data_IF_864955368443
#
_entry.id   IF_864955368443
#
_cell.length_a   1.000
_cell.length_b   1.000
_cell.length_c   1.000
_cell.angle_alpha   90.00
_cell.angle_beta   90.00
_cell.angle_gamma   90.00
#
_symmetry.space_group_name_H-M   'P 1'
#
loop_
_entity.id
_entity.type
_entity.pdbx_description
1 polymer ?
#
# COMPACT_ATOMS: atom_id res chain seq x y z
N UNK A 1 0.94 -7.89 -4.11
CA UNK A 1 2.38 -7.88 -2.59
C UNK A 1 1.74 -9.14 -2.38
N UNK A 2 0.23 -9.02 -1.75
CA UNK A 2 0.05 -10.24 -0.62
C UNK A 2 0.30 -11.53 -1.34
N UNK A 3 -0.12 -12.01 -2.71
CA UNK A 3 0.63 -12.85 -3.49
C UNK A 3 2.12 -13.24 -3.68
N UNK A 4 2.69 -12.51 -3.47
CA UNK A 4 4.25 -12.76 -3.51
C UNK A 4 4.30 -12.75 -2.11
N UNK A 5 4.17 -12.31 -1.24
CA UNK A 5 4.45 -12.45 0.49
C UNK A 5 4.44 -13.74 0.49
N UNK A 6 3.36 -14.49 0.24
CA UNK A 6 2.96 -15.78 0.54
C UNK A 6 3.57 -16.54 0.04
N UNK A 7 4.73 -16.42 -1.29
CA UNK A 7 5.91 -17.56 -1.62
C UNK A 7 6.88 -17.48 -1.09
N UNK A 8 7.01 -16.52 -0.39
CA UNK A 8 8.06 -16.03 1.12
C UNK A 8 7.75 -17.21 2.33
N UNK A 9 6.74 -18.24 2.29
CA UNK A 9 6.45 -18.85 3.32
C UNK A 9 5.99 -18.79 4.27
N UNK A 10 5.33 -17.19 4.88
CA UNK A 10 4.92 -16.91 6.11
C UNK A 10 4.42 -17.75 7.10
N UNK A 11 4.75 -17.52 8.73
CA UNK A 11 4.15 -17.99 9.41
C UNK A 11 2.72 -18.20 9.62
N UNK A 12 2.29 -16.72 8.98
CA UNK A 12 0.62 -15.85 9.29
C UNK A 12 0.45 -14.72 8.12
N UNK A 13 0.11 -14.44 7.69
CA UNK A 13 -0.25 -12.96 6.76
C UNK A 13 -1.74 -12.67 7.54
N UNK A 14 -1.95 -11.29 7.82
CA UNK A 14 -2.68 -10.65 8.66
C UNK A 14 -2.51 -9.17 7.19
N UNK A 15 -4.38 -9.77 7.22
CA UNK A 15 -4.56 -9.10 5.71
C UNK A 15 -5.81 -7.62 7.19
N UNK A 16 -5.02 -6.37 6.57
CA UNK A 16 -5.57 -5.31 7.58
C UNK A 16 -6.12 -4.54 6.12
N UNK A 17 -7.51 -4.30 6.27
CA UNK A 17 -8.45 -3.58 5.40
C UNK A 17 -9.39 -2.84 5.85
N UNK A 18 -9.45 -1.71 5.41
CA UNK A 18 -11.14 -1.11 5.71
C UNK A 18 -12.20 -1.25 4.91
N UNK A 19 -11.98 -1.68 3.63
CA UNK A 19 -13.25 -2.10 2.26
C UNK A 19 -13.05 -3.59 2.85
N UNK A 20 -14.30 -3.60 2.72
CA UNK A 20 -14.65 -5.11 3.19
C UNK A 20 -15.00 -5.93 2.14
N UNK A 21 -15.05 -5.44 1.16
CA UNK A 21 -15.26 -6.14 -0.22
C UNK A 21 -14.30 -6.83 -0.80
N UNK A 22 -12.88 -5.79 -1.04
CA UNK A 22 -11.76 -6.26 -1.19
C UNK A 22 -10.98 -6.58 -0.49
N UNK A 23 -10.99 -6.56 0.98
CA UNK A 23 -10.50 -8.16 2.13
C UNK A 23 -10.85 -9.15 1.75
N UNK A 24 -12.40 -9.51 1.92
CA UNK A 24 -12.99 -10.95 1.11
C UNK A 24 -12.54 -10.97 0.06
N UNK A 25 -12.07 -10.37 -1.31
CA UNK A 25 -11.97 -10.67 -2.37
C UNK A 25 -10.52 -11.29 -2.03
N UNK A 26 -9.79 -10.39 -1.85
CA UNK A 26 -7.98 -10.75 -1.73
C UNK A 26 -8.29 -12.50 -1.04
N UNK A 27 -8.71 -12.14 0.69
CA UNK A 27 -8.74 -13.38 1.24
C UNK A 27 -9.44 -14.83 0.79
N UNK A 28 -10.29 -14.81 -0.18
CA UNK A 28 -10.60 -16.17 -1.00
C UNK A 28 -9.67 -16.16 -2.11
N UNK A 29 -8.71 -15.58 -2.82
CA UNK A 29 -7.63 -15.67 -3.42
C UNK A 29 -6.62 -16.82 -2.62
N UNK A 30 -6.50 -15.99 -1.77
CA UNK A 30 -4.79 -16.48 -1.06
C UNK A 30 -5.62 -17.81 -0.48
N UNK A 31 -6.89 -18.23 0.27
CA UNK A 31 -7.21 -19.21 0.43
C UNK A 31 -7.08 -20.27 -0.68
N UNK A 32 -7.18 -20.01 -1.92
CA UNK A 32 -6.90 -20.96 -2.97
C UNK A 32 -5.50 -21.43 -3.47
N UNK A 33 -4.62 -20.32 -3.31
CA UNK A 33 -3.43 -20.75 -3.07
C UNK A 33 -2.64 -21.07 -2.28
N UNK A 34 -3.46 -21.18 -0.96
CA UNK A 34 -3.41 -21.93 0.71
C UNK A 34 -3.28 -23.37 0.31
N UNK A 35 -3.94 -24.00 -0.25
CA UNK A 35 -4.28 -25.24 -0.58
C UNK A 35 -2.52 -26.01 -0.52
N UNK A 36 -1.42 -25.51 -1.13
CA UNK A 36 -0.39 -25.71 -1.62
C UNK A 36 0.55 -25.40 -0.27
N UNK A 37 0.37 -24.47 0.35
CA UNK A 37 1.12 -23.86 1.58
C UNK A 37 0.30 -23.91 2.83
N UNK A 38 1.37 -24.06 4.13
CA UNK A 38 0.45 -24.11 5.24
C UNK A 38 0.98 -22.95 6.05
N UNK A 39 -0.05 -21.86 5.78
CA UNK A 39 0.28 -20.79 6.52
C UNK A 39 -1.16 -20.25 6.79
N UNK A 40 -1.42 -19.58 7.87
CA UNK A 40 -2.78 -18.91 8.50
C UNK A 40 -3.21 -17.71 7.76
N UNK A 41 -4.20 -17.28 7.48
CA UNK A 41 -4.51 -15.95 6.59
C UNK A 41 -4.99 -16.11 7.85
N UNK A 42 -5.79 -13.89 8.43
CA UNK A 42 -6.35 -13.34 9.18
C UNK A 42 -6.55 -12.39 8.60
N UNK A 43 -7.76 -12.39 7.80
CA UNK A 43 -8.96 -11.16 7.51
C UNK A 43 -9.70 -10.51 8.44
N UNK A 44 -9.13 -8.81 8.71
CA UNK A 44 -9.20 -7.90 9.88
C UNK A 44 -9.72 -6.80 9.29
N UNK A 45 -10.49 -6.46 9.48
CA UNK A 45 -11.30 -4.90 9.26
C UNK A 45 -10.92 -3.94 10.11
N UNK A 46 -10.34 -3.39 9.25
CA UNK A 46 -9.79 -1.80 10.67
C UNK A 46 -9.39 -0.90 9.14
N UNK A 47 -9.34 0.69 10.13
CA UNK A 47 -8.60 1.43 9.22
C UNK A 47 -6.85 1.92 10.11
N UNK A 48 -6.28 2.08 9.11
CA UNK A 48 -4.74 2.78 9.81
C UNK A 48 -4.79 3.88 10.37
N UNK A 49 -6.25 4.70 10.63
CA UNK A 49 -5.93 5.58 11.28
C UNK A 49 -6.39 5.26 12.92
N UNK A 50 -6.90 4.40 12.99
CA UNK A 50 -7.29 4.08 14.47
C UNK A 50 -5.53 3.37 15.31
N UNK A 51 -5.25 3.94 15.99
CA UNK A 51 -3.61 3.86 16.72
C UNK A 51 -3.55 2.57 17.42
N UNK A 52 -4.84 2.70 18.12
CA UNK A 52 -5.22 1.38 19.73
C UNK A 52 -5.34 0.05 18.85
N UNK A 53 -6.03 -0.19 17.79
CA UNK A 53 -6.32 -1.19 17.06
C UNK A 53 -5.29 -1.73 16.48
N UNK A 54 -4.10 -1.37 15.61
CA UNK A 54 -3.49 -1.41 15.35
C UNK A 54 -2.15 -1.99 16.09
N UNK A 55 -2.28 -1.35 17.30
CA UNK A 55 -1.19 -1.57 18.85
C UNK A 55 -1.44 -2.85 19.00
N UNK A 56 -2.81 -2.70 19.48
CA UNK A 56 -3.65 -4.40 19.87
C UNK A 56 -3.31 -5.59 19.07
N UNK A 57 -3.36 -5.34 17.58
CA UNK A 57 -3.26 -6.34 16.39
C UNK A 57 -1.62 -6.57 16.20
N UNK A 58 -0.38 -5.88 16.52
CA UNK A 58 0.71 -5.98 16.41
C UNK A 58 0.75 -6.80 17.72
N UNK A 59 0.89 -6.46 18.70
CA UNK A 59 0.90 -7.35 19.95
C UNK A 59 0.43 -8.62 19.84
N UNK A 60 -1.30 -8.78 19.53
CA UNK A 60 -1.53 -9.72 19.46
C UNK A 60 -1.43 -11.30 18.23
N UNK A 61 -0.90 -10.57 17.17
CA UNK A 61 -0.04 -11.60 16.86
C UNK A 61 1.79 -11.58 16.41
N UNK A 62 1.84 -10.85 17.31
CA UNK A 62 4.07 -10.53 17.17
C UNK A 62 4.12 -10.45 16.33
N UNK A 63 3.37 -9.48 15.23
CA UNK A 63 4.08 -8.84 13.92
C UNK A 63 5.33 -8.94 14.03
N UNK A 64 6.37 -9.50 12.67
CA UNK A 64 7.63 -9.37 12.71
C UNK A 64 7.96 -8.31 11.54
N UNK A 65 6.87 -8.24 10.56
CA UNK A 65 7.20 -7.06 9.37
C UNK A 65 5.82 -6.89 8.83
N UNK A 66 5.57 -5.34 8.68
CA UNK A 66 4.87 -4.84 8.16
C UNK A 66 5.14 -3.94 7.11
N UNK A 67 4.17 -4.24 5.62
CA UNK A 67 4.16 -3.79 4.59
C UNK A 67 3.02 -2.93 4.55
N UNK A 68 3.49 -1.50 4.64
CA UNK A 68 2.24 -0.68 4.19
C UNK A 68 2.10 0.17 3.49
N UNK A 69 0.84 -0.31 2.57
CA UNK A 69 0.32 0.27 1.62
C UNK A 69 -1.09 1.01 1.50
N UNK A 70 -1.50 0.73 2.69
CA UNK A 70 -2.60 1.70 2.64
C UNK A 70 -2.64 3.45 2.17
N UNK A 71 -3.43 3.92 1.00
CA UNK A 71 -3.00 5.34 1.03
C UNK A 71 -4.10 5.39 -0.24
N UNK A 72 -4.92 6.50 -0.05
CA UNK A 72 -5.47 6.85 -1.53
C UNK A 72 -4.43 7.35 -2.29
N UNK A 73 -4.77 6.65 -3.70
CA UNK A 73 -3.33 7.09 -4.85
C UNK A 73 -4.35 7.43 -6.32
N UNK A 74 -5.63 7.91 -6.17
CA UNK A 74 -6.01 8.59 -7.62
C UNK A 74 -5.89 10.02 -7.03
N UNK A 75 -4.58 10.59 -7.87
CA UNK A 75 -4.34 11.98 -8.25
C UNK A 75 -6.06 13.00 -8.00
N UNK A 76 -6.61 12.79 -9.23
CA UNK A 76 -8.03 14.08 -8.88
C UNK A 76 -8.68 13.83 -7.54
N UNK A 77 -8.86 12.68 -6.89
CA UNK A 77 -9.91 12.02 -5.99
C UNK A 77 -9.36 12.69 -4.76
N UNK A 78 -7.74 12.87 -4.82
CA UNK A 78 -6.97 13.67 -3.61
C UNK A 78 -6.82 14.57 -3.52
N UNK A 79 -7.09 15.24 -4.51
CA UNK A 79 -7.21 17.16 -4.55
C UNK A 79 -8.36 17.81 -4.52
N UNK A 80 -9.74 16.64 -4.61
CA UNK A 80 -10.87 16.99 -4.11
C UNK A 80 -11.15 16.59 -2.59
N UNK A 81 -10.52 15.49 -2.24
CA UNK A 81 -10.37 15.14 -0.84
C UNK A 81 -9.05 15.23 -0.29
N UNK A 82 -8.94 16.77 -0.07
CA UNK A 82 -7.30 16.49 0.28
C UNK A 82 -7.34 16.35 1.81
N UNK A 83 -8.40 16.96 2.64
CA UNK A 83 -8.20 16.44 4.12
C UNK A 83 -8.18 14.96 4.32
N UNK A 84 -8.60 13.83 3.68
CA UNK A 84 -9.11 12.46 3.81
C UNK A 84 -7.85 12.06 3.14
N UNK A 85 -7.23 12.72 2.50
CA UNK A 85 -5.77 12.16 1.74
C UNK A 85 -4.64 12.32 2.66
N UNK A 86 -4.81 13.49 3.35
CA UNK A 86 -3.53 13.40 4.27
C UNK A 86 -4.14 12.99 5.64
N UNK A 87 -5.31 12.95 6.39
CA UNK A 87 -5.57 11.36 7.30
C UNK A 87 -5.09 10.55 6.98
N UNK A 88 -5.97 10.08 5.64
CA UNK A 88 -5.14 8.44 5.45
C UNK A 88 -3.81 8.30 5.40
N UNK A 89 -3.09 9.19 4.54
CA UNK A 89 -1.91 8.98 3.96
C UNK A 89 -0.73 9.41 4.91
N UNK A 90 -1.02 10.11 5.24
CA UNK A 90 -0.02 11.10 6.68
C UNK A 90 -0.59 10.25 8.09
N UNK A 91 -1.23 10.78 8.15
CA UNK A 91 -2.09 10.11 9.98
C UNK A 91 -1.78 8.93 9.79
N UNK A 92 -2.36 8.06 9.08
CA UNK A 92 -2.69 6.62 8.68
C UNK A 92 -1.59 5.63 9.33
N UNK A 93 -0.54 6.35 8.10
CA UNK A 93 1.41 5.99 8.03
C UNK A 93 1.80 6.32 9.15
N UNK A 94 1.44 7.58 10.14
CA UNK A 94 2.41 7.93 11.18
C UNK A 94 1.89 7.13 12.31
N UNK A 95 0.51 6.59 12.62
CA UNK A 95 -0.15 6.17 13.25
C UNK A 95 0.24 4.50 13.42
N UNK A 96 0.23 4.14 11.86
CA UNK A 96 0.81 2.68 11.73
C UNK A 96 2.30 2.73 12.51
N UNK A 97 3.19 3.49 11.65
CA UNK A 97 4.52 3.17 11.58
C UNK A 97 5.22 3.42 13.46
N UNK A 98 4.23 4.62 14.43
CA UNK A 98 3.95 4.33 15.94
C UNK A 98 4.14 3.17 16.39
N UNK A 99 2.44 2.60 16.12
CA UNK A 99 2.36 1.37 16.76
C UNK A 99 2.79 0.42 16.00
N UNK A 100 3.88 0.21 15.56
CA UNK A 100 4.83 -0.78 15.10
C UNK A 100 6.36 -0.68 15.91
N UNK A 101 6.65 0.37 16.37
CA UNK A 101 8.18 1.07 17.06
C UNK A 101 7.33 0.34 18.86
N UNK A 102 6.05 0.83 18.94
CA UNK A 102 5.39 0.27 20.24
C UNK A 102 5.03 -1.34 20.51
N UNK A 103 5.32 -1.47 19.24
CA UNK A 103 4.62 -3.24 19.77
C UNK A 103 6.00 -4.02 19.22
N UNK A 104 7.05 -3.83 18.98
CA UNK A 104 8.49 -4.64 18.50
C UNK A 104 8.53 -4.87 17.29
N UNK A 105 7.94 -4.56 16.25
CA UNK A 105 7.80 -4.85 14.88
C UNK A 105 9.40 -4.27 14.31
N UNK A 106 10.40 -5.79 13.96
CA UNK A 106 11.44 -5.60 13.37
C UNK A 106 11.62 -4.62 12.20
N UNK A 107 10.51 -5.15 11.12
CA UNK A 107 11.02 -4.55 9.58
C UNK A 107 9.26 -3.45 9.53
N UNK A 108 9.56 -2.77 9.12
CA UNK A 108 8.39 -1.82 8.54
C UNK A 108 8.85 -1.16 7.07
N UNK A 109 7.81 -1.67 5.69
CA UNK A 109 8.11 -1.92 4.57
C UNK A 109 7.03 -0.48 4.09
N UNK A 110 7.83 0.58 3.40
CA UNK A 110 5.90 1.87 3.11
C UNK A 110 6.38 1.23 1.42
N UNK A 111 5.23 1.27 0.85
CA UNK A 111 4.86 1.45 -0.48
C UNK A 111 4.79 2.49 -0.92
N UNK A 112 5.99 3.47 -1.59
CA UNK A 112 6.16 4.75 -2.09
C UNK A 112 5.31 4.67 -3.64
N UNK A 113 5.56 5.71 -4.54
CA UNK A 113 5.46 6.15 -5.42
C UNK A 113 6.97 7.14 -6.12
N UNK A 114 6.89 6.69 -7.62
CA UNK A 114 7.67 7.80 -7.96
C UNK A 114 7.51 9.56 -7.64
N UNK A 115 5.71 9.64 -7.66
CA UNK A 115 5.19 11.09 -7.51
C UNK A 115 5.38 11.47 -6.22
N UNK A 116 6.42 10.66 -4.98
CA UNK A 116 6.95 10.85 -4.33
C UNK A 116 8.08 12.33 -4.14
N UNK A 117 8.77 12.24 -5.41
CA UNK A 117 9.95 12.69 -6.11
C UNK A 117 9.42 14.24 -6.33
N UNK A 118 9.76 15.20 -5.76
CA UNK A 118 9.60 16.52 -6.33
C UNK A 118 7.74 16.87 -6.60
N UNK A 119 6.89 16.01 -5.53
CA UNK A 119 5.90 16.18 -5.67
C UNK A 119 5.24 17.62 -6.21
N UNK A 120 4.01 17.25 -7.25
CA UNK A 120 3.61 18.00 -8.05
C UNK A 120 2.07 18.31 -8.20
N UNK A 121 1.38 17.23 -6.88
CA UNK A 121 0.10 17.52 -6.79
C UNK A 121 0.15 17.05 -5.17
N UNK A 122 -0.86 17.16 -4.67
CA UNK A 122 -1.65 17.13 -3.21
C UNK A 122 -0.54 15.04 -2.72
N UNK A 123 -1.60 14.18 -3.49
CA UNK A 123 -1.09 12.83 -2.94
C UNK A 123 0.13 12.10 -3.30
N UNK A 124 1.05 13.01 -4.18
CA UNK A 124 2.36 13.09 -4.23
C UNK A 124 3.15 13.28 -3.00
N UNK A 125 2.40 14.74 -2.76
CA UNK A 125 3.07 15.27 -1.19
C UNK A 125 2.94 14.58 -0.36
N UNK A 126 1.36 14.26 0.31
CA UNK A 126 1.03 13.11 1.33
C UNK A 126 2.26 12.02 1.36
N UNK A 127 2.18 11.24 0.21
CA UNK A 127 3.08 10.28 0.15
C UNK A 127 5.09 10.71 0.57
N UNK A 128 5.40 11.83 0.23
CA UNK A 128 6.56 12.58 0.57
C UNK A 128 6.60 12.59 2.36
N UNK A 129 5.55 13.53 2.49
CA UNK A 129 5.87 13.30 4.00
C UNK A 129 5.56 12.32 4.87
N UNK A 130 5.15 11.09 4.28
CA UNK A 130 4.41 9.48 4.67
C UNK A 130 6.16 8.93 4.88
N UNK A 131 7.03 9.88 3.96
CA UNK A 131 7.91 8.95 3.55
C UNK A 131 9.38 9.43 4.89
N UNK A 132 8.88 11.05 4.68
CA UNK A 132 10.16 11.95 6.08
C UNK A 132 9.10 11.81 7.11
N UNK A 133 8.11 11.20 7.67
CA UNK A 133 7.94 10.51 8.87
C UNK A 133 8.62 9.45 9.49
N UNK A 134 9.06 8.32 8.05
CA UNK A 134 9.78 7.41 8.64
C UNK A 134 11.17 7.38 8.34
N UNK A 135 11.75 8.43 7.92
CA UNK A 135 13.34 9.26 7.90
C UNK A 135 13.24 9.84 8.87
N UNK A 136 12.47 10.40 9.72
CA UNK A 136 12.27 11.14 11.44
C UNK A 136 12.39 9.59 12.63
N UNK A 137 11.91 9.19 12.24
CA UNK A 137 11.51 7.68 13.02
C UNK A 137 13.07 6.65 12.98
N UNK A 138 13.65 6.73 11.73
CA UNK A 138 14.70 5.86 11.79
C UNK A 138 15.76 6.75 12.58
N UNK A 139 15.95 7.90 12.55
CA UNK A 139 17.03 8.62 13.08
C UNK A 139 16.81 8.69 14.98
N UNK A 140 15.53 8.29 15.60
CA UNK A 140 14.74 8.53 16.67
C UNK A 140 14.83 7.23 17.56
N UNK A 141 14.94 6.11 17.05
CA UNK A 141 14.80 5.01 17.60
C UNK A 141 15.26 3.60 16.71
N UNK A 142 15.52 2.67 17.44
CA UNK A 142 16.51 1.42 16.65
C UNK A 142 16.19 0.01 17.19
N UNK A 143 14.05 0.46 17.50
CA UNK A 143 13.71 -1.01 17.14
C UNK A 143 13.47 -1.38 15.69
N UNK A 144 12.82 -0.71 15.15
CA UNK A 144 12.04 -1.14 14.22
C UNK A 144 12.92 -0.70 12.62
N UNK A 145 13.74 -1.54 11.92
CA UNK A 145 14.14 -0.86 10.84
C UNK A 145 13.03 0.01 9.46
N UNK A 146 13.04 0.44 9.01
CA UNK A 146 12.21 1.34 8.24
C UNK A 146 12.81 1.43 6.92
N UNK A 147 11.69 0.85 6.01
CA UNK A 147 12.78 0.67 4.46
C UNK A 147 11.73 1.38 3.66
N UNK A 148 11.30 1.91 2.39
CA UNK A 148 10.55 2.73 1.69
C UNK A 148 11.25 2.15 0.24
N UNK A 149 9.66 1.66 -0.33
CA UNK A 149 10.21 1.35 -2.08
C UNK A 149 9.20 2.18 -2.62
N UNK A 150 9.87 2.82 -4.12
CA UNK A 150 9.03 3.78 -4.50
C UNK A 150 8.85 3.39 -6.15
N UNK A 151 7.91 3.21 -6.76
CA UNK A 151 7.95 2.76 -8.22
C UNK A 151 6.86 3.06 -8.88
N UNK A 152 6.94 3.45 -10.65
CA UNK A 152 6.42 3.83 -11.43
C UNK A 152 5.05 3.09 -11.42
N UNK A 153 4.18 3.30 -12.96
CA UNK A 153 3.12 2.83 -13.12
C UNK A 153 2.96 1.51 -12.93
N UNK A 154 2.21 0.55 -12.44
CA UNK A 154 2.50 -0.87 -12.41
C UNK A 154 1.17 -1.15 -13.37
N UNK A 155 1.94 -2.14 -14.37
CA UNK A 155 0.94 -2.74 -15.40
C UNK A 155 -0.35 -3.08 -14.39
N UNK A 156 -1.41 -3.14 -15.52
CA UNK A 156 -2.85 -3.81 -15.14
C UNK A 156 -3.41 -3.52 -13.58
N UNK A 157 -2.54 -2.36 -12.89
CA UNK A 157 -2.96 -2.58 -11.26
C UNK A 157 -4.22 -1.46 -11.54
N UNK A 158 -5.05 -2.12 -10.26
CA UNK A 158 -6.77 -1.60 -10.31
C UNK A 158 -7.24 0.32 -10.50
N UNK A 159 -8.08 0.46 -11.43
CA UNK A 159 -7.87 2.12 -11.88
C UNK A 159 -6.82 2.53 -12.47
N UNK A 160 -5.73 1.98 -12.69
CA UNK A 160 -5.00 1.79 -13.79
C UNK A 160 -5.47 2.45 -15.50
N UNK A 161 -4.58 3.43 -16.12
CA UNK A 161 -4.87 3.74 -17.47
C UNK A 161 -5.13 2.71 -18.29
N UNK A 162 -4.52 0.92 -18.36
CA UNK A 162 -4.15 0.50 -19.35
C UNK A 162 -6.11 -0.46 -18.73
N UNK A 163 -5.83 -0.87 -18.15
CA UNK A 163 -7.64 -1.39 -18.23
C UNK A 163 -8.18 -0.52 -18.65
N UNK A 164 -8.49 1.02 -18.10
CA UNK A 164 -9.77 1.82 -18.63
C UNK A 164 -9.36 2.27 -20.17
N UNK A 165 -8.33 1.75 -20.74
CA UNK A 165 -8.17 2.09 -22.35
C UNK A 165 -9.01 0.24 -22.96
N UNK A 166 -8.39 -0.65 -22.02
CA UNK A 166 -8.76 -1.61 -22.90
C UNK A 166 -10.31 -1.92 -22.80
N UNK A 167 -10.79 -1.24 -21.72
CA UNK A 167 -12.44 -0.94 -21.71
C UNK A 167 -12.82 -0.67 -23.14
N UNK A 168 -12.11 1.02 -23.00
CA UNK A 168 -12.54 2.21 -24.08
C UNK A 168 -12.87 1.55 -25.50
N UNK A 169 -11.60 0.54 -25.77
CA UNK A 169 -11.22 -0.02 -27.00
C UNK A 169 -12.58 -1.23 -27.40
N UNK A 170 -13.02 -1.69 -26.12
CA UNK A 170 -14.07 -2.84 -26.46
C UNK A 170 -15.25 -2.28 -26.68
N UNK A 171 -15.48 -1.00 -26.11
CA UNK A 171 -16.84 0.24 -26.24
C UNK A 171 -16.73 0.49 -27.31
N UNK A 172 -15.85 0.40 -28.47
CA UNK A 172 -15.68 1.32 -29.87
C UNK A 172 -15.06 2.67 -29.73
N UNK A 173 -14.30 2.59 -28.31
CA UNK A 173 -13.60 3.62 -28.29
C UNK A 173 -14.34 5.19 -28.10
N UNK A 174 -13.61 6.59 -28.41
CA UNK A 174 -12.50 6.91 -28.46
C UNK A 174 -11.50 6.43 -27.25
N UNK A 175 -10.31 6.21 -27.48
CA UNK A 175 -9.38 6.10 -26.15
C UNK A 175 -9.06 7.55 -25.57
N UNK A 176 -9.02 7.87 -24.52
CA UNK A 176 -8.94 9.07 -23.70
C UNK A 176 -7.63 9.42 -23.40
N UNK A 177 -6.47 10.69 -23.88
CA UNK A 177 -5.58 10.98 -24.02
C UNK A 177 -5.40 11.77 -23.01
N UNK A 178 -5.02 12.31 -22.11
CA UNK A 178 -5.07 13.45 -21.25
C UNK A 178 -4.09 14.57 -21.49
N UNK A 179 -2.69 14.34 -22.10
CA UNK A 179 -1.90 14.97 -22.95
C UNK A 179 -0.94 14.22 -23.82
N UNK A 180 -0.78 14.69 -25.12
CA UNK A 180 0.12 13.73 -26.18
C UNK A 180 1.54 13.98 -25.61
N UNK A 181 2.11 14.72 -25.30
CA UNK A 181 3.30 14.88 -24.50
C UNK A 181 3.55 13.87 -23.50
N UNK A 182 2.87 13.46 -22.56
CA UNK A 182 2.89 12.69 -21.15
C UNK A 182 3.73 11.50 -21.57
N UNK A 183 4.70 11.22 -20.64
CA UNK A 183 5.51 10.17 -20.85
C UNK A 183 5.36 8.98 -19.41
N UNK A 184 5.05 8.22 -19.58
CA UNK A 184 4.78 7.28 -18.46
C UNK A 184 6.16 6.28 -18.33
N UNK A 185 6.66 5.28 -17.20
CA UNK A 185 7.22 4.95 -16.90
C UNK A 185 6.28 3.47 -16.36
N UNK A 186 6.50 2.49 -17.26
CA UNK A 186 5.65 1.18 -16.63
C UNK A 186 6.68 0.12 -16.39
N UNK A 187 6.24 -0.67 -14.96
CA UNK A 187 6.56 -1.92 -14.89
C UNK A 187 5.50 -3.01 -14.18
N UNK A 188 5.96 -4.25 -14.58
CA UNK A 188 5.30 -5.32 -14.45
C UNK A 188 5.13 -5.46 -12.89
N UNK A 189 3.91 -6.44 -12.30
CA UNK A 189 3.50 -6.21 -11.03
C UNK A 189 4.85 -7.22 -10.48
N UNK A 190 5.22 -8.18 -10.57
CA UNK A 190 6.90 -8.80 -10.26
C UNK A 190 7.55 -7.96 -9.99
N UNK A 191 8.17 -7.00 -11.02
CA UNK A 191 8.91 -6.22 -11.10
C UNK A 191 9.28 -5.25 -9.79
N UNK A 192 7.55 -5.28 -9.71
CA UNK A 192 7.35 -4.07 -8.64
C UNK A 192 7.08 -4.15 -7.46
N UNK A 193 7.43 -5.53 -7.04
CA UNK A 193 7.48 -6.28 -5.69
C UNK A 193 8.97 -7.11 -5.77
N UNK A 194 9.50 -7.55 -6.52
CA UNK A 194 11.09 -7.85 -5.94
C UNK A 194 11.85 -6.31 -5.59
N UNK A 195 11.49 -5.04 -5.63
CA UNK A 195 12.56 -4.44 -5.27
C UNK A 195 11.96 -4.25 -3.60
#
# INVERSE_FOLDING_TARGET
LCRQIVLLKPKALILFEINELALYAIEKQLSNINTHYSFKIYPILGSVNNKKRLKNLFQSFNVDTVYHSAAYKHVPMVEFNTTEGIDNNIFGTLNCAASAIESGVKNFVLISTDKAVRPTNTMGATKRVAELILQAFSMNQNITTFCMVRFGNVLNSSGSVIPLFKKQIIEGGPVTVTDKKIIRYFMTVTEAVEL
#
